data_IF_465399459562
#
_entry.id   IF_465399459562
#
_cell.length_a   1.000
_cell.length_b   1.000
_cell.length_c   1.000
_cell.angle_alpha   90.00
_cell.angle_beta   90.00
_cell.angle_gamma   90.00
#
_symmetry.space_group_name_H-M   'P 1'
#
loop_
_entity.id
_entity.type
_entity.pdbx_description
1 polymer ?
#
# COMPACT_ATOMS: atom_id res chain seq x y z
N UNK A 1 9.73 -16.46 -10.14
CA UNK A 1 7.99 -16.22 -9.57
C UNK A 1 8.38 -14.51 -9.73
N UNK A 2 9.20 -13.84 -9.48
CA UNK A 2 9.53 -12.87 -9.81
C UNK A 2 9.73 -12.12 -11.21
N UNK A 3 9.78 -13.23 -12.03
CA UNK A 3 9.72 -12.92 -13.24
C UNK A 3 8.18 -13.01 -13.48
N UNK A 4 7.58 -13.48 -13.11
CA UNK A 4 6.04 -13.32 -14.06
C UNK A 4 5.45 -12.23 -14.23
N UNK A 5 5.57 -10.99 -12.92
CA UNK A 5 5.03 -9.60 -13.39
C UNK A 5 6.24 -9.00 -14.04
N UNK A 6 7.37 -9.26 -14.09
CA UNK A 6 8.59 -8.11 -15.37
C UNK A 6 8.36 -9.42 -16.44
N UNK A 7 7.94 -9.98 -16.55
CA UNK A 7 8.38 -11.27 -18.30
C UNK A 7 7.64 -10.05 -19.54
N UNK A 8 6.53 -9.22 -18.89
CA UNK A 8 5.69 -8.18 -20.42
C UNK A 8 5.43 -6.90 -19.75
N UNK A 9 6.65 -6.35 -19.64
CA UNK A 9 6.46 -4.92 -18.85
C UNK A 9 5.63 -4.03 -20.05
N UNK A 10 5.17 -4.29 -21.08
CA UNK A 10 4.33 -3.82 -22.33
C UNK A 10 3.04 -3.73 -21.89
N UNK A 11 2.89 -4.74 -21.20
CA UNK A 11 1.15 -4.76 -21.26
C UNK A 11 0.66 -5.24 -19.97
N UNK A 12 1.95 -5.10 -18.80
CA UNK A 12 1.55 -5.05 -17.56
C UNK A 12 1.63 -3.49 -16.81
N UNK A 13 1.29 -2.50 -17.36
CA UNK A 13 1.37 -1.84 -16.48
C UNK A 13 0.30 -1.41 -15.09
N UNK A 14 0.40 -2.10 -13.99
CA UNK A 14 0.53 -1.16 -12.22
C UNK A 14 0.81 -3.20 -11.85
N UNK A 15 2.21 -2.66 -11.56
CA UNK A 15 2.54 -3.98 -10.44
C UNK A 15 2.65 -3.67 -9.01
N UNK A 16 2.20 -2.84 -8.47
CA UNK A 16 2.31 -2.55 -6.66
C UNK A 16 0.74 -2.94 -6.31
N UNK A 17 -0.30 -2.77 -7.09
CA UNK A 17 -1.68 -3.66 -6.79
C UNK A 17 -1.83 -5.08 -6.34
N UNK A 18 -0.95 -5.21 -7.91
CA UNK A 18 -1.30 -6.99 -8.12
C UNK A 18 0.10 -7.87 -7.23
N UNK A 19 1.26 -7.45 -6.68
CA UNK A 19 1.69 -7.46 -5.57
C UNK A 19 1.11 -7.66 -4.54
N UNK A 20 0.62 -6.68 -4.26
CA UNK A 20 -0.55 -6.97 -2.88
C UNK A 20 -1.22 -7.37 -2.74
N UNK A 21 -2.21 -7.75 -4.01
CA UNK A 21 -3.15 -8.89 -4.22
C UNK A 21 -2.32 -10.25 -4.06
N UNK A 22 -1.17 -10.42 -4.77
CA UNK A 22 -0.49 -11.90 -4.38
C UNK A 22 -0.27 -11.88 -3.23
N UNK A 23 -0.13 -11.30 -2.49
CA UNK A 23 0.41 -11.56 -1.27
C UNK A 23 -0.73 -11.81 0.19
N UNK A 24 -1.77 -11.18 -0.50
CA UNK A 24 -3.15 -11.22 0.48
C UNK A 24 -3.76 -12.58 0.18
N UNK A 25 -3.36 -13.17 -1.51
CA UNK A 25 -3.69 -14.27 -1.28
C UNK A 25 -3.00 -15.37 -0.86
N UNK A 26 -2.10 -15.36 -0.56
CA UNK A 26 -0.77 -16.27 0.05
C UNK A 26 -0.55 -15.89 1.59
N UNK A 27 -1.73 -14.95 2.05
CA UNK A 27 -1.94 -14.83 3.35
C UNK A 27 -3.06 -15.77 4.33
N UNK A 28 -2.98 -16.22 5.12
CA UNK A 28 -4.75 -16.45 6.13
C UNK A 28 -5.90 -16.23 5.78
N UNK A 29 -5.61 -14.89 4.69
CA UNK A 29 -7.34 -14.78 4.62
C UNK A 29 -6.98 -14.02 3.20
N UNK A 30 -7.37 -14.89 2.45
CA UNK A 30 -7.30 -14.82 0.44
C UNK A 30 -8.19 -14.03 -0.19
N UNK A 31 -8.15 -13.11 -0.97
CA UNK A 31 -9.12 -12.16 -1.57
C UNK A 31 -10.47 -12.67 -1.68
N UNK A 32 -10.44 -13.71 -2.37
CA UNK A 32 -11.99 -14.13 -2.92
C UNK A 32 -12.92 -14.52 -1.34
N UNK A 33 -11.66 -14.68 0.09
CA UNK A 33 -12.90 -14.94 0.94
C UNK A 33 -13.04 -13.00 1.59
N UNK A 34 -11.88 -12.27 1.22
CA UNK A 34 -11.93 -10.70 1.64
C UNK A 34 -13.07 -9.60 1.06
N UNK A 35 -14.25 -10.56 -0.35
CA UNK A 35 -15.07 -9.96 -0.70
C UNK A 35 -15.54 -10.75 -1.76
N UNK A 36 -17.18 -10.59 -1.40
CA UNK A 36 -18.02 -11.06 -1.87
C UNK A 36 -17.89 -10.88 -3.60
N UNK A 37 -17.87 -12.19 -4.79
CA UNK A 37 -17.49 -11.63 -6.06
C UNK A 37 -18.40 -10.70 -6.52
N UNK A 38 -19.49 -10.47 -5.94
CA UNK A 38 -20.13 -9.48 -6.24
C UNK A 38 -19.90 -7.80 -5.98
N UNK A 39 -19.33 -7.89 -4.58
CA UNK A 39 -18.86 -6.59 -4.48
C UNK A 39 -17.07 -6.55 -5.09
N UNK A 40 -16.91 -7.10 -5.81
CA UNK A 40 -15.52 -6.94 -6.67
C UNK A 40 -15.78 -6.24 -7.63
N UNK A 41 -14.70 -4.78 -7.35
CA UNK A 41 -14.91 -3.89 -8.72
C UNK A 41 -14.52 -4.34 -9.71
N UNK A 42 -14.77 -3.84 -10.92
CA UNK A 42 -14.47 -4.23 -12.29
C UNK A 42 -12.64 -3.88 -12.78
N UNK A 43 -12.08 -4.71 -13.72
CA UNK A 43 -10.88 -4.81 -13.62
C UNK A 43 -9.58 -5.75 -12.53
N UNK A 44 -10.08 -7.34 -12.85
CA UNK A 44 -9.57 -7.92 -12.26
C UNK A 44 -8.92 -8.99 -13.02
N UNK A 45 -7.67 -9.58 -12.80
CA UNK A 45 -7.30 -10.73 -13.31
C UNK A 45 -7.77 -12.10 -12.29
N UNK A 46 -8.50 -13.07 -12.80
CA UNK A 46 -8.74 -13.91 -12.54
C UNK A 46 -7.71 -15.15 -12.92
N UNK A 47 -6.51 -15.62 -12.14
CA UNK A 47 -5.12 -16.65 -12.20
C UNK A 47 -5.37 -17.65 -11.50
N UNK A 48 -6.11 -18.85 -12.04
CA UNK A 48 -6.20 -20.02 -11.43
C UNK A 48 -7.24 -20.45 -10.27
N UNK A 49 -8.42 -19.28 -10.25
CA UNK A 49 -9.23 -18.80 -9.47
C UNK A 49 -9.01 -18.21 -8.19
N UNK A 50 -8.16 -17.58 -8.60
CA UNK A 50 -7.40 -16.39 -7.58
C UNK A 50 -7.86 -15.07 -8.00
N UNK A 51 -8.27 -13.98 -7.61
CA UNK A 51 -8.30 -12.56 -8.09
C UNK A 51 -7.25 -11.86 -7.66
N UNK A 52 -6.94 -10.99 -8.84
CA UNK A 52 -6.08 -9.94 -8.71
C UNK A 52 -6.10 -8.79 -9.09
N UNK A 53 -6.55 -7.45 -7.93
CA UNK A 53 -6.42 -6.36 -8.16
C UNK A 53 -5.35 -5.39 -8.73
N UNK A 54 -5.65 -4.95 -10.00
CA UNK A 54 -4.88 -4.05 -11.06
C UNK A 54 -4.45 -2.60 -10.48
N UNK A 55 -5.52 -2.26 -9.56
CA UNK A 55 -5.56 -0.92 -9.56
C UNK A 55 -5.39 -0.54 -7.77
N UNK A 56 -4.71 0.21 -7.63
CA UNK A 56 -4.38 0.71 -6.51
C UNK A 56 -6.04 1.36 -5.69
N UNK A 57 -6.47 1.92 -6.32
CA UNK A 57 -8.31 2.41 -5.85
C UNK A 57 -9.06 1.08 -5.54
N UNK A 58 -8.48 -0.07 -6.52
CA UNK A 58 -9.19 -1.62 -6.26
C UNK A 58 -8.96 -2.31 -4.89
N UNK A 59 -7.46 -2.23 -4.78
CA UNK A 59 -7.00 -2.54 -3.55
C UNK A 59 -7.94 -1.56 -1.92
N UNK A 60 -7.68 -0.15 -2.39
CA UNK A 60 -8.36 0.78 -1.05
C UNK A 60 -9.70 0.20 -0.74
N UNK A 61 -10.67 -0.30 -2.07
CA UNK A 61 -12.08 -0.33 -2.21
C UNK A 61 -12.32 -1.87 -1.19
N UNK A 62 -10.87 -2.87 -1.95
CA UNK A 62 -11.50 -3.98 -1.20
C UNK A 62 -11.54 -3.99 -0.11
N UNK A 63 -10.34 -3.39 0.45
CA UNK A 63 -9.47 -3.67 1.92
C UNK A 63 -10.52 -2.69 3.14
N UNK A 64 -11.22 -1.76 2.93
CA UNK A 64 -12.37 -1.20 3.18
C UNK A 64 -13.35 -1.86 3.16
N UNK A 65 -14.12 -2.89 2.56
CA UNK A 65 -15.10 -3.71 2.19
C UNK A 65 -14.70 -4.97 3.37
N UNK A 66 -13.84 -5.44 3.39
CA UNK A 66 -13.27 -6.46 4.00
C UNK A 66 -12.71 -6.42 5.57
N UNK A 67 -12.06 -5.66 5.54
CA UNK A 67 -11.78 -5.70 7.26
C UNK A 67 -12.50 -3.89 7.31
N UNK A 68 -12.05 -2.79 7.40
CA UNK A 68 -13.06 -1.76 7.72
C UNK A 68 -12.61 -0.36 7.17
N UNK A 69 -13.11 0.54 6.52
CA UNK A 69 -13.01 2.32 6.11
C UNK A 69 -11.91 2.60 7.09
N UNK A 70 -10.71 2.71 6.43
CA UNK A 70 -9.76 3.28 7.84
C UNK A 70 -10.49 4.78 8.39
N UNK A 71 -9.95 5.30 9.82
CA UNK A 71 -10.73 6.19 10.34
C UNK A 71 -9.61 7.21 9.98
N UNK A 72 -10.04 8.80 9.90
CA UNK A 72 -9.03 10.15 9.89
C UNK A 72 -7.97 9.75 11.15
N UNK A 73 -6.52 9.35 11.00
CA UNK A 73 -5.63 9.89 12.20
C UNK A 73 -5.74 11.61 12.46
N UNK A 74 -6.46 10.73 13.76
CA UNK A 74 -5.93 11.99 15.12
C UNK A 74 -5.65 11.57 16.04
N UNK A 75 -5.54 12.69 17.25
CA UNK A 75 -5.23 12.38 18.83
C UNK A 75 -6.05 11.12 19.16
N UNK A 76 -6.84 10.90 18.85
CA UNK A 76 -7.97 9.72 19.81
C UNK A 76 -7.44 8.27 19.01
N UNK A 77 -7.08 8.70 17.39
CA UNK A 77 -6.71 7.07 16.61
C UNK A 77 -5.27 7.21 17.01
N UNK A 78 -4.07 8.01 17.40
CA UNK A 78 -2.89 7.43 17.94
C UNK A 78 -2.92 7.44 19.58
N UNK A 79 -3.64 8.36 20.16
CA UNK A 79 -3.86 7.40 21.37
C UNK A 79 -4.24 6.01 22.01
N UNK A 80 -5.22 5.51 20.96
CA UNK A 80 -5.96 4.16 20.89
C UNK A 80 -4.59 2.94 20.51
N UNK A 81 -3.79 3.57 19.41
CA UNK A 81 -2.60 2.91 18.83
C UNK A 81 -1.35 2.80 20.08
N UNK A 82 -1.70 3.89 20.73
CA UNK A 82 -0.30 3.75 22.09
C UNK A 82 -0.58 2.99 22.98
N UNK A 83 -2.10 2.54 23.02
CA UNK A 83 -2.58 1.69 24.16
C UNK A 83 -2.70 0.65 23.74
N UNK A 84 -1.89 0.05 22.36
CA UNK A 84 -1.69 -1.38 22.34
C UNK A 84 -2.91 -1.74 21.29
N UNK A 85 -4.20 -1.37 21.08
CA UNK A 85 -4.94 -1.33 20.22
C UNK A 85 -4.30 -1.33 18.57
N UNK A 86 -5.60 -2.24 18.05
CA UNK A 86 -5.31 -2.31 16.49
C UNK A 86 -5.85 -0.95 15.53
N UNK A 87 -5.62 -0.30 14.77
CA UNK A 87 -6.36 0.63 14.44
C UNK A 87 -6.34 0.81 12.68
N UNK A 88 -6.87 0.39 11.84
CA UNK A 88 -6.54 0.96 10.41
C UNK A 88 -6.69 2.92 9.93
N UNK A 89 -6.16 3.39 9.98
CA UNK A 89 -6.20 4.63 9.41
C UNK A 89 -5.95 5.25 8.14
N UNK A 90 -6.67 6.70 8.00
CA UNK A 90 -5.96 7.33 6.72
C UNK A 90 -5.24 8.88 7.11
N UNK A 91 -4.50 9.25 6.54
CA UNK A 91 -4.10 10.71 6.66
C UNK A 91 -3.60 11.30 5.19
N UNK A 92 -4.43 12.97 5.21
CA UNK A 92 -4.13 13.59 4.30
C UNK A 92 -2.97 14.85 4.27
N UNK A 93 -2.07 14.92 3.33
CA UNK A 93 -0.89 15.43 3.39
C UNK A 93 -1.18 16.52 2.33
N UNK A 94 -0.20 17.99 2.38
CA UNK A 94 -0.72 19.27 1.66
C UNK A 94 0.71 19.96 1.17
N UNK A 95 2.00 18.44 1.64
CA UNK A 95 2.95 19.29 1.14
C UNK A 95 4.16 18.00 1.50
N UNK A 96 5.37 18.10 0.94
CA UNK A 96 6.48 17.42 1.04
C UNK A 96 7.14 17.13 2.74
N UNK A 97 6.67 18.33 3.13
CA UNK A 97 7.64 18.71 4.46
C UNK A 97 6.50 17.95 5.77
N UNK A 98 5.51 17.73 5.61
CA UNK A 98 4.33 16.79 6.08
C UNK A 98 4.51 15.30 5.75
N UNK A 99 4.81 15.00 4.04
CA UNK A 99 4.98 13.77 4.13
C UNK A 99 6.60 13.11 4.86
N UNK A 100 7.43 14.04 5.09
CA UNK A 100 8.87 13.83 5.34
C UNK A 100 8.25 13.54 7.25
N UNK A 101 7.96 14.51 7.72
CA UNK A 101 7.23 14.23 9.13
C UNK A 101 6.47 12.98 9.32
N UNK A 102 5.44 12.99 8.42
CA UNK A 102 4.24 11.93 8.55
C UNK A 102 4.96 10.56 8.38
N UNK A 103 6.01 10.08 7.76
CA UNK A 103 6.99 9.17 7.62
C UNK A 103 7.24 8.53 8.59
N UNK A 104 8.25 10.08 9.62
CA UNK A 104 8.56 9.48 10.65
C UNK A 104 7.94 9.34 11.89
N UNK A 105 6.40 9.72 12.24
CA UNK A 105 5.35 9.70 12.75
C UNK A 105 4.98 8.03 12.17
N UNK A 106 5.23 7.57 11.32
CA UNK A 106 4.22 6.28 10.63
C UNK A 106 5.69 5.33 11.20
N UNK A 107 6.82 5.24 11.43
CA UNK A 107 7.74 4.69 11.74
C UNK A 107 7.97 5.12 13.54
N UNK A 108 7.64 5.89 14.44
CA UNK A 108 7.20 5.85 15.58
C UNK A 108 5.87 4.70 16.06
N UNK A 109 5.01 4.22 14.99
CA UNK A 109 3.98 3.90 15.34
C UNK A 109 4.28 2.31 15.61
N UNK A 110 5.38 2.10 15.08
CA UNK A 110 5.69 0.53 15.26
C UNK A 110 4.88 -0.76 14.85
N UNK A 111 4.04 -0.70 13.53
CA UNK A 111 3.46 -1.32 13.42
C UNK A 111 3.93 -1.81 11.74
N UNK A 112 3.12 -2.96 11.67
CA UNK A 112 3.24 -3.49 10.27
C UNK A 112 2.16 -3.35 9.50
N UNK A 113 1.79 -3.17 8.21
CA UNK A 113 0.71 -2.97 7.66
C UNK A 113 0.31 -3.06 5.73
N UNK A 114 -0.72 -2.81 5.51
CA UNK A 114 -0.28 -2.35 3.69
C UNK A 114 -0.69 -1.05 3.53
N UNK A 115 -0.42 -0.77 2.72
CA UNK A 115 -0.64 1.03 2.35
C UNK A 115 -1.07 1.34 0.97
N UNK A 116 -1.22 2.12 1.18
CA UNK A 116 -1.72 2.74 -0.10
C UNK A 116 -1.98 4.35 0.16
N UNK A 117 -1.14 4.41 -1.27
CA UNK A 117 -0.90 6.09 -1.39
C UNK A 117 -1.70 6.90 -2.76
N UNK A 118 -2.01 7.95 -2.92
CA UNK A 118 -2.45 9.00 -3.87
C UNK A 118 -1.54 10.34 -3.60
N UNK A 119 -0.68 10.23 -4.74
CA UNK A 119 -0.17 12.10 -5.09
C UNK A 119 -1.11 12.95 -5.64
N UNK A 120 -0.84 13.92 -5.39
CA UNK A 120 -1.30 15.65 -5.65
C UNK A 120 -1.37 15.67 -7.42
N UNK A 121 -2.65 15.95 -7.14
CA UNK A 121 -2.41 16.60 -8.72
C UNK A 121 -2.39 15.26 -10.03
N UNK A 122 -2.03 14.14 -9.17
CA UNK A 122 -1.68 12.71 -10.31
C UNK A 122 -2.53 11.53 -10.30
N UNK A 123 -2.62 11.42 -12.04
CA UNK A 123 -2.81 9.69 -11.81
C UNK A 123 -2.02 8.42 -11.00
N UNK A 124 -0.58 9.05 -10.19
CA UNK A 124 0.17 8.28 -9.66
C UNK A 124 -0.14 7.79 -8.59
N UNK A 125 -0.76 6.53 -8.41
CA UNK A 125 -1.22 5.52 -6.82
C UNK A 125 0.07 4.72 -6.78
N UNK A 126 0.13 4.36 -5.55
CA UNK A 126 1.01 3.27 -5.24
C UNK A 126 0.64 2.42 -4.05
N UNK A 127 0.73 1.45 -3.87
CA UNK A 127 0.38 0.48 -2.67
C UNK A 127 1.77 -0.36 -2.33
N UNK A 128 1.82 -0.57 -1.40
CA UNK A 128 2.78 -1.89 -0.68
C UNK A 128 2.68 -2.02 0.50
N UNK A 129 3.63 -3.03 1.13
CA UNK A 129 3.80 -3.28 2.46
C UNK A 129 4.70 -2.46 3.39
N UNK A 130 4.51 -2.14 4.34
CA UNK A 130 4.84 -1.40 5.52
C UNK A 130 5.36 -2.47 7.07
N UNK A 131 7.06 -2.16 6.55
CA UNK A 131 7.19 -3.53 7.70
C UNK A 131 7.60 -2.95 9.12
N UNK A 132 7.31 -1.97 9.44
CA UNK A 132 7.25 -1.22 10.62
C UNK A 132 8.44 0.10 10.97
N UNK A 133 9.46 0.22 9.71
CA UNK A 133 10.12 0.61 9.30
C UNK A 133 10.74 2.15 8.05
N UNK A 134 10.40 0.89 6.81
CA UNK A 134 10.19 1.30 5.95
C UNK A 134 9.15 0.56 5.04
N UNK A 135 8.99 0.86 3.44
CA UNK A 135 8.03 0.06 2.23
C UNK A 135 8.91 -0.90 1.57
N UNK A 136 8.44 -1.89 2.10
CA UNK A 136 9.19 -3.33 1.63
C UNK A 136 9.52 -3.02 0.27
N UNK A 137 8.66 -2.79 -1.09
CA UNK A 137 9.45 -2.79 -2.43
C UNK A 137 10.73 -1.40 -2.33
N UNK A 138 10.65 -0.67 -1.17
CA UNK A 138 12.05 0.44 -1.08
C UNK A 138 13.19 -0.77 -1.02
N UNK A 139 12.87 -1.55 0.20
CA UNK A 139 13.85 -2.48 0.68
C UNK A 139 14.50 -3.50 -0.21
N UNK A 140 13.21 -4.20 -1.32
CA UNK A 140 13.52 -4.95 -2.38
C UNK A 140 14.27 -4.24 -3.36
N UNK A 141 14.56 -2.70 -3.78
CA UNK A 141 15.28 -2.41 -4.44
C UNK A 141 16.73 -2.58 -3.60
N UNK A 142 17.37 -2.52 -2.74
CA UNK A 142 18.71 -2.81 -2.34
C UNK A 142 18.84 -4.06 -2.26
N UNK A 143 18.34 -5.03 -2.49
CA UNK A 143 18.39 -6.67 -2.63
C UNK A 143 18.67 -7.09 -3.99
N UNK A 144 18.80 -5.97 -5.19
CA UNK A 144 18.73 -6.00 -6.47
C UNK A 144 20.18 -4.79 -6.66
N UNK A 145 21.11 -5.15 -7.43
CA UNK A 145 22.04 -4.50 -7.72
C UNK A 145 21.72 -4.30 -9.30
N UNK A 146 20.62 -3.36 -9.31
CA UNK A 146 20.19 -2.81 -10.34
C UNK A 146 19.61 -1.39 -10.16
N UNK A 147 20.50 -0.28 -11.34
CA UNK A 147 20.77 1.27 -10.65
C UNK A 147 18.74 1.77 -10.82
N UNK A 148 17.80 0.86 -11.09
CA UNK A 148 16.88 1.67 -11.14
C UNK A 148 16.28 1.22 -10.13
N UNK A 149 14.95 2.46 -9.25
CA UNK A 149 13.89 2.22 -8.75
C UNK A 149 12.97 0.85 -8.86
N UNK A 150 13.01 -0.35 -9.59
CA UNK A 150 12.36 -1.09 -10.11
C UNK A 150 10.79 -1.85 -9.33
N UNK A 151 11.44 -2.21 -8.00
CA UNK A 151 10.03 -2.23 -7.34
C UNK A 151 9.14 -1.20 -6.60
N UNK A 152 9.70 -0.15 -6.13
CA UNK A 152 9.40 0.66 -4.97
C UNK A 152 10.04 2.31 -5.35
N UNK A 153 9.41 3.34 -4.85
CA UNK A 153 9.65 4.27 -4.42
C UNK A 153 9.46 4.84 -3.41
N UNK A 154 10.19 5.41 -2.62
CA UNK A 154 10.09 6.00 -1.17
C UNK A 154 9.29 7.85 -1.08
N UNK A 155 8.01 7.90 -1.50
CA UNK A 155 7.13 8.38 -1.81
C UNK A 155 7.13 9.92 -0.36
N UNK A 156 7.18 9.32 0.46
CA UNK A 156 6.95 9.73 1.52
C UNK A 156 8.26 10.67 2.30
N UNK A 157 9.34 9.81 2.00
CA UNK A 157 10.70 10.85 2.40
C UNK A 157 11.50 10.93 1.25
N UNK A 158 11.26 10.66 -0.05
CA UNK A 158 12.32 11.50 -1.12
C UNK A 158 12.69 12.56 -1.01
N UNK A 159 14.03 12.94 -0.56
CA UNK A 159 14.72 13.68 -0.62
C UNK A 159 15.17 14.59 -2.12
N UNK A 160 14.81 14.07 -3.27
CA UNK A 160 15.11 14.88 -4.22
C UNK A 160 13.74 15.34 -5.04
N UNK A 161 12.73 15.56 -4.07
CA UNK A 161 11.11 15.82 -4.56
C UNK A 161 11.16 15.72 -6.32
N UNK A 162 11.57 14.19 -6.73
CA UNK A 162 11.30 13.80 -8.03
C UNK A 162 10.06 13.70 -8.33
N UNK A 163 9.04 13.62 -7.72
CA UNK A 163 7.81 13.17 -7.27
C UNK A 163 6.87 14.60 -6.29
N UNK A 164 5.69 15.00 -7.11
CA UNK A 164 4.68 15.37 -6.18
C UNK A 164 4.42 14.83 -4.54
N UNK A 165 3.72 15.33 -3.64
CA UNK A 165 3.65 14.82 -2.74
C UNK A 165 2.64 13.59 -2.31
N UNK A 166 2.82 13.27 -1.63
CA UNK A 166 2.05 12.21 -0.85
C UNK A 166 0.16 12.86 -0.32
N UNK A 167 -0.77 13.12 -1.19
CA UNK A 167 -1.73 13.73 -0.68
C UNK A 167 -2.59 13.04 -0.11
N UNK A 168 -3.06 11.67 -0.21
CA UNK A 168 -4.25 10.53 0.60
C UNK A 168 -3.08 9.33 0.78
N UNK A 169 -3.39 9.09 2.82
CA UNK A 169 -2.11 7.68 2.70
C UNK A 169 -2.80 6.66 3.16
N UNK A 170 -3.31 5.82 2.93
CA UNK A 170 -4.15 4.65 4.00
C UNK A 170 -3.32 3.81 4.17
N UNK A 171 -3.72 3.38 5.66
CA UNK A 171 -3.13 1.98 6.43
C UNK A 171 -4.20 1.13 6.80
N UNK A 172 -3.93 -0.09 6.68
CA UNK A 172 -4.56 -1.35 7.06
C UNK A 172 -3.71 -2.01 7.83
N UNK A 173 -3.58 -2.32 9.51
CA UNK A 173 -2.31 -2.96 10.43
C UNK A 173 -2.79 -4.46 9.95
N UNK A 174 -1.74 -4.87 9.77
CA UNK A 174 -1.47 -6.44 9.66
C UNK A 174 -1.09 -7.00 11.07
N UNK A 175 -2.50 -7.60 11.53
CA UNK A 175 -1.89 -8.71 12.93
C UNK A 175 -1.02 -9.34 12.89
N UNK A 176 -0.55 -9.48 14.13
CA UNK A 176 0.33 -10.82 14.29
C UNK A 176 -0.49 -12.03 14.76
#
# INVERSE_FOLDING_TARGET
MLNFYNDNRENRYNTCATRVSYALNNSTIPLNEIANKTDLPSGLWDIGGKYYYLSVDGIINALSVAWKKPKKLDNVIKQSIACGCSEDFYHNMTSKDENQQFFKELQSIQRKGIVAMRLQGNRVRHTTLWNGNNFVDVEMNKEVDIPLYLFGYDYLNDSNNSYPFVSEFYFWELKD
#
